data_IF_995468897936
#
_entry.id   IF_995468897936
#
_cell.length_a   1.000
_cell.length_b   1.000
_cell.length_c   1.000
_cell.angle_alpha   90.00
_cell.angle_beta   90.00
_cell.angle_gamma   90.00
#
_symmetry.space_group_name_H-M   'P 1'
#
loop_
_entity.id
_entity.type
_entity.pdbx_description
1 polymer ?
#
# COMPACT_ATOMS: atom_id res chain seq x y z
N UNK A 1 -2.82 7.30 -1.98
CA UNK A 1 -2.44 7.00 -2.92
C UNK A 1 -2.38 5.70 -2.71
N UNK A 2 -3.07 4.55 -3.90
CA UNK A 2 -3.22 3.26 -2.95
C UNK A 2 -2.81 2.53 -4.41
N UNK A 3 -2.13 1.80 -3.93
CA UNK A 3 -1.67 0.10 -5.34
C UNK A 3 -2.78 -0.62 -5.00
N UNK A 4 -3.86 -1.09 -6.05
CA UNK A 4 -4.17 -2.22 -5.50
C UNK A 4 -4.19 -3.15 -6.71
N UNK A 5 -3.72 -4.23 -6.11
CA UNK A 5 -3.67 -5.65 -7.09
C UNK A 5 -4.37 -6.44 -6.46
N UNK A 6 -4.55 -7.68 -7.48
CA UNK A 6 -5.68 -8.59 -7.31
C UNK A 6 -4.96 -9.73 -6.56
N UNK A 7 -4.81 -10.97 -5.99
CA UNK A 7 -4.61 -11.74 -4.99
C UNK A 7 -4.67 -13.18 -6.01
N UNK A 8 -4.15 -14.03 -6.63
CA UNK A 8 -4.31 -15.36 -7.06
C UNK A 8 -4.92 -16.08 -5.75
N UNK A 9 -6.30 -16.85 -5.88
CA UNK A 9 -7.17 -17.61 -4.64
C UNK A 9 -6.38 -18.63 -4.75
N UNK A 10 -5.29 -19.25 -5.16
CA UNK A 10 -4.51 -19.88 -4.97
C UNK A 10 -2.81 -19.58 -4.04
N UNK A 11 -2.42 -18.59 -4.05
CA UNK A 11 -1.69 -17.85 -3.30
C UNK A 11 -2.44 -17.03 -2.01
N UNK A 12 -3.44 -16.75 -2.06
CA UNK A 12 -3.98 -16.30 -0.79
C UNK A 12 -3.86 -17.55 0.15
N UNK A 13 -2.91 -16.87 1.50
CA UNK A 13 -2.79 -17.95 2.76
C UNK A 13 -3.85 -17.63 3.71
N UNK A 14 -4.41 -16.57 3.55
CA UNK A 14 -5.92 -16.17 4.22
C UNK A 14 -7.20 -17.30 3.79
N UNK A 15 -7.60 -17.68 4.48
CA UNK A 15 -9.09 -18.69 4.96
C UNK A 15 -10.13 -17.94 4.14
N UNK A 16 -9.87 -16.90 3.90
CA UNK A 16 -10.96 -15.94 3.52
C UNK A 16 -10.48 -15.04 2.16
N UNK A 17 -12.03 -14.99 1.48
CA UNK A 17 -12.13 -13.97 -0.13
C UNK A 17 -11.66 -12.93 -0.32
N UNK A 18 -10.73 -12.34 0.07
CA UNK A 18 -10.16 -11.27 0.14
C UNK A 18 -9.58 -11.18 -1.59
N UNK A 19 -10.22 -11.11 -2.58
CA UNK A 19 -9.62 -11.10 -3.74
C UNK A 19 -8.57 -10.23 -4.17
N UNK A 20 -9.04 -8.77 -3.87
CA UNK A 20 -8.02 -7.43 -3.82
C UNK A 20 -7.71 -6.97 -3.08
N UNK A 21 -5.86 -7.31 -3.02
CA UNK A 21 -5.50 -6.56 -1.89
C UNK A 21 -4.71 -4.26 -2.18
N UNK A 22 -4.90 -3.92 -1.11
CA UNK A 22 -4.66 -2.43 -1.56
C UNK A 22 -3.05 -2.06 -0.53
N UNK A 23 -2.92 -2.00 -1.65
CA UNK A 23 -0.72 -1.12 -0.90
C UNK A 23 -0.96 -0.12 -0.88
N UNK A 24 -0.29 0.38 0.68
CA UNK A 24 -0.44 1.73 1.15
C UNK A 24 1.08 2.36 1.21
N UNK A 25 1.82 3.05 0.92
CA UNK A 25 3.43 3.46 1.38
C UNK A 25 3.37 4.36 2.55
N UNK A 26 3.84 3.67 3.92
CA UNK A 26 3.60 4.08 5.01
C UNK A 26 4.99 4.84 5.65
N UNK A 27 5.07 5.46 6.78
CA UNK A 27 6.54 5.32 7.18
C UNK A 27 7.80 6.24 6.36
N UNK A 28 7.37 6.80 5.53
CA UNK A 28 8.50 7.47 4.76
C UNK A 28 9.85 7.97 5.32
N UNK A 29 10.75 7.72 5.35
CA UNK A 29 11.59 8.99 6.37
C UNK A 29 12.90 8.83 5.54
N UNK A 30 13.46 10.56 5.02
CA UNK A 30 14.39 10.47 4.92
C UNK A 30 15.79 10.68 5.36
N UNK A 31 17.04 10.30 4.79
CA UNK A 31 18.13 10.31 5.91
C UNK A 31 19.55 10.18 5.25
N UNK A 32 20.45 11.03 4.91
CA UNK A 32 21.88 11.07 4.86
C UNK A 32 22.13 10.11 3.31
N UNK A 33 20.81 10.40 2.21
CA UNK A 33 21.01 10.17 1.23
C UNK A 33 20.61 8.62 0.88
N UNK A 34 19.88 8.48 1.65
CA UNK A 34 18.81 7.33 1.86
C UNK A 34 17.50 7.36 1.83
N UNK A 35 16.66 6.43 1.65
CA UNK A 35 15.24 6.73 1.97
C UNK A 35 14.38 5.07 2.47
N UNK A 36 14.17 5.51 3.86
CA UNK A 36 13.00 4.02 4.03
C UNK A 36 11.56 4.34 4.12
N UNK A 37 11.00 3.49 3.88
CA UNK A 37 9.42 3.04 3.66
C UNK A 37 8.78 1.62 3.90
N UNK A 38 7.64 1.45 4.35
CA UNK A 38 6.55 0.40 4.34
C UNK A 38 5.96 0.42 3.26
N UNK A 39 5.38 -0.68 2.25
CA UNK A 39 4.85 -0.78 1.65
C UNK A 39 3.79 -2.23 2.26
N UNK A 40 2.83 -1.35 2.27
CA UNK A 40 1.79 -2.51 3.25
C UNK A 40 0.31 -3.06 2.14
N UNK A 41 0.11 -3.95 2.48
CA UNK A 41 -1.11 -5.00 1.90
C UNK A 41 -2.24 -4.60 2.77
N UNK A 42 -3.22 -3.92 2.53
CA UNK A 42 -4.46 -4.20 3.01
C UNK A 42 -5.75 -5.03 2.63
N UNK A 43 -6.44 -5.97 3.29
CA UNK A 43 -7.59 -6.02 2.73
C UNK A 43 -8.66 -5.34 1.97
N UNK A 44 -9.47 -5.31 1.20
CA UNK A 44 -9.93 -4.54 0.35
C UNK A 44 -11.44 -3.48 1.29
N UNK A 45 -11.83 -4.54 2.73
CA UNK A 45 -12.64 -4.11 3.56
C UNK A 45 -11.74 -2.59 4.63
N UNK A 46 -10.69 -3.37 4.91
CA UNK A 46 -10.18 -2.47 6.18
C UNK A 46 -9.39 -1.53 5.29
N UNK A 47 -9.07 -1.65 4.04
CA UNK A 47 -8.52 0.00 3.71
C UNK A 47 -9.68 0.56 2.89
N UNK A 48 -11.28 0.26 2.73
CA UNK A 48 -12.19 1.23 2.83
C UNK A 48 -12.86 1.76 4.01
N UNK A 49 -12.60 1.01 4.95
CA UNK A 49 -12.63 1.14 6.41
C UNK A 49 -11.96 2.76 7.29
N UNK A 50 -10.70 2.24 6.61
CA UNK A 50 -9.40 3.48 6.98
C UNK A 50 -10.50 5.02 5.76
N UNK A 51 -10.59 4.76 4.47
CA UNK A 51 -10.78 6.37 4.07
C UNK A 51 -12.36 6.37 4.16
N UNK A 52 -12.83 6.31 5.47
CA UNK A 52 -14.43 6.60 5.44
C UNK A 52 -15.30 6.34 4.97
N UNK A 53 -14.88 5.09 3.71
CA UNK A 53 -16.24 4.60 2.92
C UNK A 53 -16.61 3.62 3.93
N UNK A 54 -18.09 4.27 3.69
CA UNK A 54 -19.80 3.44 4.02
C UNK A 54 -19.58 1.86 3.24
N UNK A 55 -19.20 0.91 4.12
CA UNK A 55 -19.62 -0.48 3.54
C UNK A 55 -21.01 -0.82 3.20
N UNK A 56 -21.31 -1.36 2.04
CA UNK A 56 -22.35 -1.73 1.32
C UNK A 56 -23.55 -2.43 2.27
N UNK A 57 -22.32 -3.09 3.19
CA UNK A 57 -23.13 -4.47 4.16
C UNK A 57 -22.13 -4.33 5.51
N UNK A 58 -22.33 -3.28 6.89
CA UNK A 58 -21.35 -3.57 7.91
C UNK A 58 -21.43 -4.35 9.05
N UNK A 59 -22.64 -5.54 8.54
CA UNK A 59 -22.72 -6.42 9.53
C UNK A 59 -22.12 -8.23 9.08
N UNK A 60 -21.96 -8.20 8.16
CA UNK A 60 -21.16 -9.56 7.48
C UNK A 60 -19.89 -9.90 8.58
N UNK A 61 -19.91 -10.58 9.92
CA UNK A 61 -19.10 -11.12 10.31
C UNK A 61 -18.24 -12.05 9.77
N UNK A 62 -17.25 -11.94 9.12
CA UNK A 62 -16.61 -13.03 8.65
C UNK A 62 -15.18 -13.19 9.53
N UNK A 63 -14.72 -13.92 10.17
CA UNK A 63 -14.16 -14.41 11.33
C UNK A 63 -13.18 -13.04 12.19
N UNK A 64 -14.06 -12.42 13.14
CA UNK A 64 -12.85 -11.20 14.17
C UNK A 64 -12.07 -12.25 14.81
N UNK A 65 -10.78 -11.29 14.83
CA UNK A 65 -9.96 -11.61 15.94
C UNK A 65 -10.67 -10.22 16.80
N UNK A 66 -10.86 -10.12 17.76
CA UNK A 66 -11.53 -9.12 18.62
C UNK A 66 -10.87 -7.66 18.95
N UNK A 67 -9.55 -7.92 18.48
CA UNK A 67 -8.57 -6.83 19.16
C UNK A 67 -7.42 -6.14 18.15
N UNK A 68 -7.64 -7.20 16.65
CA UNK A 68 -7.06 -6.48 15.26
C UNK A 68 -7.18 -5.39 14.20
N UNK A 69 -7.16 -4.53 14.56
CA UNK A 69 -8.05 -3.61 13.73
C UNK A 69 -7.12 -2.98 12.27
N UNK A 70 -5.80 -3.35 12.51
CA UNK A 70 -5.17 -3.44 11.19
C UNK A 70 -4.45 -4.71 10.55
N UNK A 71 -5.19 -5.84 10.45
CA UNK A 71 -4.92 -6.90 9.46
C UNK A 71 -3.82 -6.34 8.31
N UNK A 72 -2.84 -6.32 8.49
CA UNK A 72 -1.63 -6.01 7.30
C UNK A 72 -1.44 -7.43 6.84
N UNK A 73 -1.41 -7.72 5.50
CA UNK A 73 -1.61 -9.24 4.59
C UNK A 73 0.60 -9.34 4.05
N UNK A 74 0.78 -8.23 3.65
CA UNK A 74 2.24 -8.38 3.54
C UNK A 74 2.94 -7.46 3.62
N UNK A 75 4.13 -7.05 3.91
CA UNK A 75 4.80 -5.77 3.84
C UNK A 75 6.08 -6.21 3.57
N UNK A 76 6.34 -5.14 2.83
CA UNK A 76 7.77 -4.60 2.28
C UNK A 76 8.16 -3.12 2.60
N UNK A 77 9.69 -3.96 3.82
CA UNK A 77 10.55 -2.47 4.22
C UNK A 77 11.48 -2.03 3.17
N UNK A 78 11.47 -1.18 2.41
CA UNK A 78 12.28 -0.48 1.60
C UNK A 78 13.27 0.49 2.14
N UNK A 79 14.64 0.00 1.83
CA UNK A 79 16.05 0.34 2.77
C UNK A 79 16.86 0.75 1.37
N UNK A 80 17.27 2.05 1.04
CA UNK A 80 18.09 2.22 -0.33
C UNK A 80 18.63 3.54 -0.33
N UNK A 81 19.36 3.71 -1.70
CA UNK A 81 19.71 4.90 -1.73
C UNK A 81 18.67 5.89 -2.31
N UNK A 82 18.45 7.29 -1.53
CA UNK A 82 17.67 8.12 -2.18
C UNK A 82 17.84 7.78 -4.18
N UNK A 83 19.03 8.15 -4.59
CA UNK A 83 19.05 8.64 -6.38
C UNK A 83 18.60 7.12 -6.66
N UNK A 84 17.88 6.35 -6.16
CA UNK A 84 17.12 4.97 -7.14
C UNK A 84 16.33 5.94 -7.32
N UNK A 85 15.45 6.68 -6.27
CA UNK A 85 14.08 7.12 -6.62
C UNK A 85 13.72 8.50 -6.96
N UNK A 86 15.00 9.24 -7.06
CA UNK A 86 14.73 10.26 -6.95
C UNK A 86 16.60 10.63 -7.98
N UNK A 87 16.60 10.36 -8.94
CA UNK A 87 17.47 10.61 -10.14
C UNK A 87 18.75 11.73 -9.86
N UNK A 88 17.67 12.59 -10.13
CA UNK A 88 18.93 14.09 -10.04
C UNK A 88 19.34 14.25 -8.53
N UNK A 89 18.79 13.76 -7.42
CA UNK A 89 19.39 13.60 -5.87
C UNK A 89 18.52 14.71 -4.94
N UNK A 90 17.48 15.07 -5.90
CA UNK A 90 16.72 15.91 -5.28
C UNK A 90 15.15 15.67 -4.90
N UNK A 91 14.77 15.50 -3.93
CA UNK A 91 13.22 15.47 -3.41
C UNK A 91 12.61 16.35 -3.74
N UNK A 92 11.17 16.19 -4.18
CA UNK A 92 10.15 17.47 -4.36
C UNK A 92 9.62 17.71 -2.63
N UNK A 93 9.45 19.24 -2.98
CA UNK A 93 8.71 19.79 -1.76
C UNK A 93 7.37 18.90 -1.47
N UNK A 94 6.96 19.20 -2.49
CA UNK A 94 5.34 18.47 -2.32
C UNK A 94 5.42 16.96 -1.58
N UNK A 95 4.73 16.77 -0.92
CA UNK A 95 4.27 15.43 -0.08
C UNK A 95 3.53 14.40 -1.63
N UNK A 96 2.69 14.82 -2.31
CA UNK A 96 1.93 13.88 -3.30
C UNK A 96 2.93 13.87 -4.57
N UNK A 97 4.03 14.76 -4.71
CA UNK A 97 4.96 14.41 -5.81
C UNK A 97 6.33 13.38 -5.24
N UNK A 98 6.59 13.75 -4.20
CA UNK A 98 7.12 13.13 -3.63
C UNK A 98 6.46 11.23 -3.40
N UNK A 99 5.12 11.06 -2.97
CA UNK A 99 4.66 10.00 -3.11
C UNK A 99 4.46 9.19 -4.88
N UNK A 100 3.78 10.30 -5.70
CA UNK A 100 4.21 9.54 -6.65
C UNK A 100 5.05 9.12 -7.32
N UNK A 101 6.47 9.97 -7.05
CA UNK A 101 7.63 9.51 -7.21
C UNK A 101 7.77 7.87 -6.71
N UNK A 102 7.95 7.34 -5.47
CA UNK A 102 8.04 6.36 -4.73
C UNK A 102 6.58 4.93 -5.38
N UNK A 103 6.01 5.86 -5.79
CA UNK A 103 4.59 4.96 -6.46
C UNK A 103 5.50 4.26 -8.08
N UNK A 104 5.86 5.32 -9.02
CA UNK A 104 6.27 4.80 -9.82
C UNK A 104 7.58 3.73 -10.06
N UNK A 105 8.43 4.17 -9.06
CA UNK A 105 9.17 3.41 -9.07
C UNK A 105 9.02 1.68 -8.27
N UNK A 106 8.11 1.75 -7.50
CA UNK A 106 7.31 0.55 -6.80
C UNK A 106 7.01 -0.02 -8.01
N UNK A 107 5.99 0.74 -8.99
CA UNK A 107 5.25 -0.11 -10.43
C UNK A 107 6.78 -0.54 -10.81
N UNK A 108 7.86 0.33 -11.83
CA UNK A 108 8.93 -0.35 -12.27
C UNK A 108 9.62 -1.26 -11.52
N UNK A 109 9.61 -1.08 -10.52
CA UNK A 109 10.72 -1.89 -9.93
C UNK A 109 10.13 -3.33 -9.40
N UNK A 110 8.65 -3.49 -9.45
CA UNK A 110 8.50 -4.75 -9.25
C UNK A 110 7.79 -5.40 -10.44
N UNK A 111 7.63 -4.73 -11.34
CA UNK A 111 6.24 -5.44 -12.35
C UNK A 111 5.14 -6.00 -12.09
N UNK A 112 4.77 -5.58 -11.32
CA UNK A 112 3.35 -6.18 -10.76
C UNK A 112 2.45 -5.09 -11.16
N UNK A 113 1.10 -6.31 -11.55
CA UNK A 113 0.35 -5.41 -12.06
C UNK A 113 -0.45 -4.79 -11.26
N UNK A 114 -0.39 -3.50 -10.88
CA UNK A 114 -1.00 -2.39 -9.91
C UNK A 114 -1.84 -1.97 -10.87
N UNK A 115 -3.44 -1.74 -10.46
CA UNK A 115 -4.02 -0.92 -10.73
C UNK A 115 -4.05 0.74 -9.67
N UNK A 116 -4.24 1.93 -10.36
CA UNK A 116 -3.79 3.26 -9.95
C UNK A 116 -5.24 3.35 -9.25
N UNK A 117 -5.49 3.36 -7.72
CA UNK A 117 -6.50 3.42 -7.29
C UNK A 117 -6.45 4.94 -6.26
N UNK A 118 -6.94 5.97 -6.79
CA UNK A 118 -6.64 7.07 -6.07
C UNK A 118 -7.98 7.46 -5.32
N UNK A 119 -8.20 7.44 -4.10
CA UNK A 119 -9.43 8.24 -3.85
C UNK A 119 -9.28 10.12 -4.38
N UNK A 120 -10.27 10.17 -4.68
CA UNK A 120 -10.68 11.88 -5.24
C UNK A 120 -10.35 12.60 -3.80
N UNK A 121 -9.92 13.92 -3.95
CA UNK A 121 -9.37 14.29 -2.54
C UNK A 121 -10.69 14.18 -1.61
#
# INVERSE_FOLDING_TARGET
MGLKMTLPKDKSHMYFGFIDAYWAIENVIYSLGMIDFSLRAFPSREAKLMNNEILPDPSIGYGSAQENVNCILYEWHVFMDLTNIFPDGSIPAGKDAQYTAIYNWIKEYTGLPFEDVLEDD
#
